data_IF_592958513752
#
_entry.id   IF_592958513752
#
_cell.length_a   1.000
_cell.length_b   1.000
_cell.length_c   1.000
_cell.angle_alpha   90.00
_cell.angle_beta   90.00
_cell.angle_gamma   90.00
#
_symmetry.space_group_name_H-M   'P 1'
#
loop_
_entity.id
_entity.type
_entity.pdbx_description
1 polymer ?
#
# COMPACT_ATOMS: atom_id res chain seq x y z
N UNK A 1 74.47 -15.39 18.23
CA UNK A 1 74.99 -16.05 19.23
C UNK A 1 73.48 -17.03 19.29
N UNK A 2 73.93 -18.23 18.30
CA UNK A 2 73.12 -19.76 18.69
C UNK A 2 71.60 -19.58 19.04
N UNK A 3 70.78 -20.24 18.54
CA UNK A 3 69.91 -21.39 19.26
C UNK A 3 68.42 -21.21 19.17
N UNK A 4 67.65 -22.05 19.18
CA UNK A 4 67.38 -23.06 17.86
C UNK A 4 66.37 -23.37 17.66
N UNK A 5 65.27 -23.00 16.45
CA UNK A 5 65.01 -24.63 15.52
C UNK A 5 63.93 -25.36 16.46
N UNK A 6 63.09 -25.65 15.45
CA UNK A 6 62.34 -26.79 15.27
C UNK A 6 61.21 -26.43 14.13
N UNK A 7 61.58 -26.42 12.42
CA UNK A 7 61.77 -27.83 12.27
C UNK A 7 60.38 -28.97 11.69
N UNK A 8 59.41 -29.12 11.19
CA UNK A 8 59.65 -29.19 9.51
C UNK A 8 58.11 -29.58 8.62
N UNK A 9 58.16 -28.72 7.39
CA UNK A 9 57.73 -30.22 6.69
C UNK A 9 57.00 -29.43 5.77
N UNK A 10 57.93 -28.76 5.08
CA UNK A 10 57.43 -28.69 3.59
C UNK A 10 57.72 -30.04 2.39
N UNK A 11 56.40 -30.72 2.67
CA UNK A 11 56.49 -31.83 1.48
C UNK A 11 56.21 -31.35 -0.07
N UNK A 12 56.72 -31.66 -0.60
CA UNK A 12 57.00 -31.22 -1.95
C UNK A 12 55.51 -32.02 -3.02
N UNK A 13 54.97 -31.15 -3.73
CA UNK A 13 53.45 -31.26 -4.59
C UNK A 13 54.14 -32.27 -5.96
N UNK A 14 53.79 -33.19 -6.02
CA UNK A 14 53.89 -33.81 -7.12
C UNK A 14 52.94 -33.10 -8.25
N UNK A 15 53.83 -33.08 -9.67
CA UNK A 15 53.21 -32.88 -10.68
C UNK A 15 52.54 -33.97 -10.74
N UNK A 16 51.06 -33.91 -10.67
CA UNK A 16 50.41 -34.98 -11.26
C UNK A 16 48.93 -34.55 -11.68
N UNK A 17 48.80 -34.64 -12.88
CA UNK A 17 47.58 -34.23 -13.38
C UNK A 17 46.70 -35.30 -12.95
N UNK A 18 45.68 -34.89 -12.48
CA UNK A 18 44.22 -35.71 -11.99
C UNK A 18 43.31 -34.56 -12.69
N UNK A 19 42.57 -34.38 -14.04
CA UNK A 19 41.58 -33.77 -14.01
C UNK A 19 40.43 -34.53 -13.30
N UNK A 20 40.21 -33.29 -12.49
CA UNK A 20 39.21 -33.39 -11.48
C UNK A 20 38.03 -32.11 -12.32
N UNK A 21 36.98 -32.70 -13.00
CA UNK A 21 36.17 -31.73 -13.24
C UNK A 21 35.88 -30.20 -12.35
N UNK A 22 36.16 -29.37 -12.54
CA UNK A 22 36.09 -28.58 -11.72
C UNK A 22 34.44 -28.35 -12.20
N UNK A 23 33.17 -28.96 -11.65
CA UNK A 23 31.98 -28.50 -11.90
C UNK A 23 31.84 -27.11 -11.15
N UNK A 24 31.83 -26.04 -12.95
CA UNK A 24 30.90 -25.30 -12.57
C UNK A 24 29.58 -25.01 -12.27
N UNK A 25 29.87 -24.70 -10.77
CA UNK A 25 28.20 -24.21 -9.81
C UNK A 25 27.97 -23.39 -10.28
N UNK A 26 26.72 -22.96 -11.05
CA UNK A 26 26.26 -21.38 -11.18
C UNK A 26 26.26 -20.83 -9.55
N UNK A 27 26.34 -19.90 -9.85
CA UNK A 27 26.25 -18.67 -8.38
C UNK A 27 25.43 -19.06 -8.07
N UNK A 28 24.21 -19.40 -8.30
CA UNK A 28 22.86 -19.78 -8.09
C UNK A 28 22.46 -21.12 -7.22
N UNK A 29 23.28 -22.29 -7.44
CA UNK A 29 23.77 -23.63 -6.88
C UNK A 29 24.46 -23.50 -5.99
N UNK A 30 24.91 -22.15 -5.32
CA UNK A 30 25.84 -22.21 -4.12
C UNK A 30 25.05 -22.63 -2.57
N UNK A 31 25.72 -23.50 -2.00
CA UNK A 31 25.00 -23.15 -0.41
C UNK A 31 24.72 -21.68 0.02
N UNK A 32 25.32 -20.89 -0.11
CA UNK A 32 24.91 -19.57 0.76
C UNK A 32 23.41 -19.02 0.06
N UNK A 33 23.61 -19.38 -1.34
CA UNK A 33 22.29 -18.77 -2.13
C UNK A 33 21.09 -19.89 -1.79
N UNK A 34 21.37 -20.93 -1.54
CA UNK A 34 20.26 -22.09 -0.91
C UNK A 34 19.67 -21.75 0.26
N UNK A 35 20.96 -21.27 1.67
CA UNK A 35 20.72 -20.87 2.56
C UNK A 35 19.34 -19.52 2.52
N UNK A 36 19.75 -18.54 2.00
CA UNK A 36 18.97 -16.86 1.36
C UNK A 36 17.27 -17.93 0.84
N UNK A 37 17.28 -18.76 -0.19
CA UNK A 37 16.40 -19.13 -1.08
C UNK A 37 15.38 -19.53 0.09
N UNK A 38 16.28 -20.43 0.85
CA UNK A 38 15.55 -21.14 1.98
C UNK A 38 14.32 -20.42 3.04
N UNK A 39 15.65 -19.14 3.08
CA UNK A 39 15.10 -18.45 4.51
C UNK A 39 13.75 -17.35 3.81
N UNK A 40 14.06 -17.02 2.49
CA UNK A 40 12.75 -16.37 1.69
C UNK A 40 11.94 -16.93 1.88
N UNK A 41 12.22 -18.45 1.02
CA UNK A 41 10.84 -19.38 1.01
C UNK A 41 10.21 -19.24 2.44
N UNK A 42 10.51 -19.49 3.43
CA UNK A 42 10.21 -19.84 4.98
C UNK A 42 9.56 -18.43 5.33
N UNK A 43 10.07 -17.20 5.09
CA UNK A 43 9.10 -15.76 4.92
C UNK A 43 8.27 -15.69 4.64
N UNK A 44 8.06 -16.13 3.14
CA UNK A 44 7.20 -16.17 2.28
C UNK A 44 6.12 -16.95 2.50
N UNK A 45 6.45 -18.68 2.86
CA UNK A 45 5.42 -19.61 3.58
C UNK A 45 4.42 -18.49 4.73
N UNK A 46 5.25 -18.16 5.56
CA UNK A 46 4.69 -17.22 7.32
C UNK A 46 3.69 -16.46 6.41
N UNK A 47 4.17 -15.98 5.84
CA UNK A 47 3.52 -14.23 5.48
C UNK A 47 2.01 -14.92 4.72
N UNK A 48 2.00 -15.85 4.00
CA UNK A 48 0.94 -16.82 3.69
C UNK A 48 -0.12 -17.30 4.70
N UNK A 49 0.31 -17.69 5.34
CA UNK A 49 -0.18 -18.31 6.47
C UNK A 49 -0.96 -16.99 7.35
N UNK A 50 -0.49 -16.06 7.81
CA UNK A 50 -0.93 -14.74 8.21
C UNK A 50 -2.60 -14.46 6.78
N UNK A 51 -2.55 -14.73 6.03
CA UNK A 51 -3.65 -14.28 5.31
C UNK A 51 -4.67 -15.78 4.76
N UNK A 52 -5.72 -15.34 4.19
CA UNK A 52 -6.81 -16.61 3.80
C UNK A 52 -5.91 -16.92 2.79
N UNK A 53 -5.78 -18.71 2.62
CA UNK A 53 -5.99 -19.27 1.52
C UNK A 53 -6.20 -18.82 0.17
N UNK A 54 -5.40 -18.07 -0.74
CA UNK A 54 -5.93 -17.55 -2.16
C UNK A 54 -6.57 -18.52 -2.96
N UNK A 55 -6.29 -19.57 -3.00
CA UNK A 55 -6.75 -21.04 -4.13
C UNK A 55 -7.44 -21.66 -3.10
N UNK A 56 -8.44 -21.38 -2.12
CA UNK A 56 -9.11 -22.26 -1.17
C UNK A 56 -11.24 -21.79 -2.22
N UNK A 57 -11.71 -22.36 -3.01
CA UNK A 57 -12.53 -22.25 -3.78
C UNK A 57 -13.62 -21.71 -3.34
N UNK A 58 -13.62 -20.23 -3.59
CA UNK A 58 -15.16 -19.54 -3.35
C UNK A 58 -15.27 -18.15 -4.43
N UNK A 59 -14.32 -17.74 -4.69
CA UNK A 59 -14.00 -16.59 -5.72
C UNK A 59 -14.47 -16.69 -7.22
N UNK A 60 -15.41 -16.34 -7.70
CA UNK A 60 -16.05 -16.54 -9.35
C UNK A 60 -14.62 -15.63 -10.37
N UNK A 61 -13.86 -14.95 -10.08
CA UNK A 61 -12.79 -13.87 -10.53
C UNK A 61 -11.58 -14.10 -10.27
N UNK A 62 -10.79 -13.85 -11.75
CA UNK A 62 -9.44 -13.85 -11.89
C UNK A 62 -9.08 -12.16 -11.36
N UNK A 63 -8.19 -12.43 -10.54
CA UNK A 63 -7.70 -10.85 -9.53
C UNK A 63 -6.19 -11.37 -9.90
N UNK A 64 -5.50 -10.17 -10.13
CA UNK A 64 -4.19 -9.52 -10.07
C UNK A 64 -3.35 -9.70 -8.28
N UNK A 65 -2.54 -10.91 -8.18
CA UNK A 65 -1.76 -11.03 -6.54
C UNK A 65 -0.60 -9.57 -6.53
N UNK A 66 -0.46 -9.05 -7.11
CA UNK A 66 0.47 -7.82 -7.02
C UNK A 66 -0.52 -6.69 -6.18
N UNK A 67 -1.56 -6.21 -6.63
CA UNK A 67 -2.28 -5.12 -7.06
C UNK A 67 -3.79 -5.36 -6.27
N UNK A 68 -4.34 -6.42 -6.23
CA UNK A 68 -5.82 -6.88 -5.46
C UNK A 68 -6.11 -6.36 -6.92
N UNK A 69 -6.51 -6.50 -7.80
CA UNK A 69 -7.40 -5.79 -8.96
C UNK A 69 -7.91 -6.73 -9.76
N UNK A 70 -8.75 -6.91 -9.15
CA UNK A 70 -10.32 -7.95 -10.11
C UNK A 70 -10.41 -7.71 -10.99
N UNK A 71 -10.46 -8.67 -12.15
CA UNK A 71 -10.86 -8.68 -13.35
C UNK A 71 -12.13 -8.39 -14.12
N UNK A 72 -12.89 -7.97 -14.66
CA UNK A 72 -14.23 -7.51 -15.32
C UNK A 72 -14.91 -9.32 -15.45
N UNK A 73 -15.83 -9.67 -15.59
CA UNK A 73 -16.49 -10.87 -16.44
C UNK A 73 -15.85 -10.63 -17.88
N UNK A 74 -15.84 -9.98 -18.61
CA UNK A 74 -15.34 -9.85 -20.17
C UNK A 74 -13.55 -10.48 -20.01
N UNK A 75 -13.10 -10.64 -18.65
CA UNK A 75 -12.09 -11.59 -19.36
C UNK A 75 -12.17 -12.61 -18.81
N UNK A 76 -11.33 -13.58 -19.62
CA UNK A 76 -11.62 -15.00 -19.49
C UNK A 76 -10.22 -15.62 -19.63
N UNK A 77 -8.93 -15.30 -19.58
CA UNK A 77 -8.02 -15.82 -19.55
C UNK A 77 -8.06 -17.34 -18.26
N UNK A 78 -8.60 -17.43 -17.87
CA UNK A 78 -8.51 -18.33 -16.77
C UNK A 78 -8.84 -19.86 -17.71
N UNK A 79 -9.75 -19.48 -18.96
CA UNK A 79 -10.35 -20.41 -19.62
C UNK A 79 -9.52 -20.81 -20.88
N UNK A 80 -8.16 -20.16 -21.02
CA UNK A 80 -7.31 -20.16 -22.20
C UNK A 80 -7.24 -21.35 -22.85
N UNK A 81 -7.00 -22.88 -21.77
CA UNK A 81 -6.57 -23.65 -22.07
C UNK A 81 -7.74 -24.29 -22.90
N UNK A 82 -9.06 -24.32 -22.08
CA UNK A 82 -10.00 -24.82 -23.21
C UNK A 82 -10.77 -24.11 -24.30
N UNK A 83 -10.47 -23.13 -24.53
CA UNK A 83 -10.47 -21.91 -25.36
C UNK A 83 -10.03 -22.45 -27.02
N UNK A 84 -8.13 -22.65 -26.46
CA UNK A 84 -7.34 -22.92 -27.09
C UNK A 84 -7.52 -24.65 -27.92
N UNK A 85 -8.07 -25.31 -26.95
CA UNK A 85 -8.78 -26.69 -27.40
C UNK A 85 -9.52 -27.02 -28.26
N UNK A 86 -10.82 -26.14 -28.63
CA UNK A 86 -11.36 -25.57 -29.22
C UNK A 86 -11.40 -25.61 -30.33
N UNK A 87 -10.57 -24.16 -30.09
CA UNK A 87 -9.70 -23.65 -31.53
C UNK A 87 -9.01 -24.82 -32.15
N UNK A 88 -8.34 -25.33 -31.74
CA UNK A 88 -7.52 -26.42 -32.45
C UNK A 88 -8.34 -27.65 -33.18
N UNK A 89 -9.87 -27.95 -32.52
CA UNK A 89 -10.07 -28.61 -33.19
C UNK A 89 -11.43 -28.49 -34.12
N UNK A 90 -11.54 -26.93 -34.42
CA UNK A 90 -12.10 -26.63 -34.83
C UNK A 90 -11.00 -26.50 -36.32
N UNK A 91 -10.19 -25.65 -35.95
CA UNK A 91 -8.79 -25.70 -37.05
C UNK A 91 -8.86 -27.21 -37.96
N UNK A 92 -8.49 -28.05 -37.08
CA UNK A 92 -8.19 -29.69 -37.68
C UNK A 92 -9.24 -29.77 -38.42
N UNK A 93 -10.88 -29.77 -38.29
CA UNK A 93 -11.82 -29.55 -38.83
C UNK A 93 -12.03 -28.76 -39.92
N UNK A 94 -11.44 -27.59 -40.33
CA UNK A 94 -11.20 -27.13 -41.39
C UNK A 94 -10.47 -26.71 -42.15
N UNK A 95 -9.63 -28.20 -42.15
CA UNK A 95 -7.96 -28.23 -42.86
C UNK A 95 -7.94 -27.68 -44.27
N UNK A 96 -9.21 -28.93 -44.97
CA UNK A 96 -9.43 -29.02 -46.09
C UNK A 96 -10.25 -27.77 -47.14
N UNK A 97 -10.81 -26.54 -46.32
CA UNK A 97 -11.38 -25.17 -47.18
C UNK A 97 -10.85 -24.03 -46.76
N UNK A 98 -9.83 -24.15 -45.65
CA UNK A 98 -9.39 -22.68 -45.17
C UNK A 98 -8.52 -22.91 -43.93
N UNK A 99 -7.59 -23.42 -44.38
CA UNK A 99 -5.90 -23.64 -44.14
C UNK A 99 -5.06 -22.11 -43.92
N UNK A 100 -5.33 -21.10 -44.59
CA UNK A 100 -4.71 -20.16 -44.49
C UNK A 100 -5.53 -19.12 -43.78
N UNK A 101 -6.51 -19.48 -43.12
CA UNK A 101 -7.02 -18.65 -42.35
C UNK A 101 -6.66 -18.68 -41.12
N UNK A 102 -6.22 -17.00 -40.33
CA UNK A 102 -6.02 -16.58 -39.07
C UNK A 102 -6.86 -17.45 -37.90
N UNK A 103 -6.50 -17.53 -37.34
CA UNK A 103 -6.74 -18.39 -35.94
C UNK A 103 -6.89 -16.98 -35.28
N UNK A 104 -8.58 -16.49 -34.81
CA UNK A 104 -8.50 -15.50 -34.16
C UNK A 104 -8.53 -15.65 -32.56
N UNK A 105 -7.43 -14.78 -31.51
CA UNK A 105 -7.62 -14.68 -30.32
C UNK A 105 -8.72 -14.28 -30.05
N UNK A 106 -9.47 -15.46 -29.11
CA UNK A 106 -10.60 -15.24 -28.25
C UNK A 106 -10.36 -15.50 -26.88
N UNK A 107 -9.03 -15.50 -26.54
CA UNK A 107 -8.58 -15.40 -24.99
C UNK A 107 -8.44 -13.66 -24.87
N UNK A 108 -9.20 -13.11 -24.04
CA UNK A 108 -9.47 -11.57 -23.09
C UNK A 108 -8.37 -11.78 -22.39
N UNK A 109 -7.35 -10.85 -22.26
CA UNK A 109 -6.27 -10.94 -21.31
C UNK A 109 -6.83 -9.32 -20.11
N UNK A 110 -5.86 -9.28 -19.28
CA UNK A 110 -6.79 -7.88 -18.30
C UNK A 110 -5.79 -6.70 -18.97
N UNK A 111 -4.77 -6.73 -20.52
CA UNK A 111 -4.56 -5.99 -21.26
C UNK A 111 -5.83 -5.31 -22.25
N UNK A 112 -6.92 -5.81 -21.67
CA UNK A 112 -8.01 -5.07 -22.18
C UNK A 112 -8.95 -3.76 -21.19
N UNK A 113 -7.84 -3.71 -20.07
CA UNK A 113 -8.08 -2.79 -19.11
C UNK A 113 -7.25 -1.30 -20.08
N UNK A 114 -6.58 -1.66 -20.44
CA UNK A 114 -5.50 -0.74 -20.94
C UNK A 114 -6.56 0.33 -21.27
N UNK A 115 -6.03 1.49 -20.98
CA UNK A 115 -7.01 2.99 -21.59
C UNK A 115 -6.74 2.69 -23.11
N UNK A 116 -7.30 3.31 -23.83
CA UNK A 116 -7.11 3.14 -24.96
C UNK A 116 -7.81 4.30 -26.28
N UNK A 117 -7.40 5.13 -27.06
CA UNK A 117 -8.53 6.09 -28.11
C UNK A 117 -9.15 4.64 -29.08
N UNK A 118 -10.08 5.14 -29.43
CA UNK A 118 -11.10 4.22 -30.37
C UNK A 118 -10.74 5.11 -31.42
N UNK A 119 -9.99 4.85 -32.81
CA UNK A 119 -10.66 5.23 -33.90
C UNK A 119 -10.85 4.25 -34.75
N UNK A 120 -12.03 5.06 -35.38
CA UNK A 120 -13.28 3.80 -36.58
C UNK A 120 -13.40 2.52 -35.81
N UNK A 121 -13.71 2.78 -34.51
CA UNK A 121 -14.28 1.08 -33.84
C UNK A 121 -12.63 0.48 -33.60
N UNK A 122 -11.34 0.86 -33.19
CA UNK A 122 -10.31 -0.21 -33.33
C UNK A 122 -9.72 0.76 -32.02
N UNK A 123 -9.31 0.29 -31.38
CA UNK A 123 -8.76 0.83 -29.82
C UNK A 123 -7.31 0.88 -30.58
N UNK A 124 -6.79 1.93 -30.05
CA UNK A 124 -5.22 2.12 -30.33
C UNK A 124 -4.67 1.93 -28.82
N UNK A 125 -3.58 1.23 -28.47
CA UNK A 125 -3.32 0.96 -27.30
C UNK A 125 -1.76 1.50 -27.30
N UNK A 126 -0.87 1.98 -28.51
CA UNK A 126 0.45 1.91 -28.48
C UNK A 126 0.89 3.53 -28.79
N UNK A 127 1.02 4.10 -28.05
CA UNK A 127 1.66 5.69 -28.60
C UNK A 127 2.53 5.02 -28.99
N UNK A 128 3.37 4.31 -28.78
CA UNK A 128 4.76 4.38 -29.55
C UNK A 128 4.58 3.78 -30.81
N UNK A 129 3.55 3.02 -31.35
CA UNK A 129 3.45 2.77 -32.62
C UNK A 129 2.47 3.84 -33.40
N UNK A 130 1.89 4.67 -32.59
CA UNK A 130 0.55 5.88 -32.85
C UNK A 130 2.13 7.34 -33.29
N UNK A 131 3.13 7.33 -32.41
CA UNK A 131 4.26 8.06 -32.78
C UNK A 131 4.73 8.13 -34.08
N UNK A 132 5.41 6.29 -33.95
CA UNK A 132 5.89 6.09 -35.47
C UNK A 132 5.04 6.22 -36.80
N UNK A 133 4.11 6.46 -36.69
CA UNK A 133 3.18 6.87 -37.79
C UNK A 133 2.66 8.25 -38.26
N UNK A 134 2.46 9.21 -36.72
CA UNK A 134 2.60 10.29 -37.20
C UNK A 134 3.92 11.25 -37.65
N UNK A 135 5.21 10.29 -37.49
CA UNK A 135 6.75 10.89 -38.11
C UNK A 135 6.62 10.31 -39.28
N UNK A 136 5.82 9.22 -39.61
CA UNK A 136 5.90 9.11 -41.29
C UNK A 136 4.47 10.15 -42.04
N UNK A 137 3.81 10.23 -41.28
CA UNK A 137 2.92 10.89 -41.62
C UNK A 137 3.29 12.25 -41.91
N UNK A 138 4.06 13.19 -40.86
CA UNK A 138 4.40 14.19 -41.16
C UNK A 138 5.59 14.63 -42.42
N UNK A 139 6.49 13.50 -42.51
CA UNK A 139 6.93 13.99 -43.53
C UNK A 139 6.17 13.43 -44.59
N UNK A 140 5.19 12.73 -45.08
CA UNK A 140 4.34 12.04 -46.50
C UNK A 140 3.16 13.46 -46.91
N UNK A 141 2.77 14.27 -45.94
CA UNK A 141 1.03 14.49 -45.58
C UNK A 141 1.40 16.07 -45.65
N UNK A 142 2.73 16.79 -45.32
CA UNK A 142 3.02 18.10 -44.93
C UNK A 142 1.90 18.57 -43.85
N UNK A 143 1.69 17.85 -42.60
CA UNK A 143 1.26 17.97 -41.34
C UNK A 143 2.31 18.42 -40.69
N UNK A 144 2.27 19.99 -40.15
CA UNK A 144 3.39 20.40 -38.87
C UNK A 144 3.08 19.24 -37.81
N UNK A 145 4.37 18.65 -37.75
CA UNK A 145 4.63 17.63 -36.46
C UNK A 145 4.36 18.45 -34.76
N UNK A 146 4.58 20.11 -35.09
CA UNK A 146 4.72 21.04 -33.92
C UNK A 146 3.49 20.78 -33.06
N UNK A 147 2.37 21.30 -34.59
CA UNK A 147 0.87 21.32 -34.08
C UNK A 147 0.39 19.61 -33.41
N UNK A 148 1.04 18.68 -33.77
CA UNK A 148 0.61 17.74 -33.00
C UNK A 148 1.03 17.42 -31.90
N UNK A 149 2.07 17.80 -31.26
CA UNK A 149 2.25 17.70 -30.18
C UNK A 149 2.31 18.87 -29.06
N UNK A 150 1.16 19.95 -29.46
CA UNK A 150 0.46 20.85 -28.77
C UNK A 150 -0.11 19.74 -28.20
N UNK A 151 -1.17 18.76 -28.33
CA UNK A 151 -2.30 17.74 -27.71
C UNK A 151 -1.09 16.59 -27.46
N UNK A 152 -2.16 16.40 -26.36
CA UNK A 152 -1.51 14.89 -25.19
C UNK A 152 -2.14 13.34 -26.55
N UNK A 153 -0.94 12.57 -27.07
CA UNK A 153 -1.30 11.89 -27.71
C UNK A 153 -1.68 10.40 -26.79
N UNK A 154 -1.76 10.61 -25.74
CA UNK A 154 -1.61 9.32 -25.03
C UNK A 154 -3.49 9.37 -24.80
N UNK A 155 -4.20 8.42 -24.47
CA UNK A 155 -5.39 8.09 -23.53
C UNK A 155 -5.91 9.30 -22.17
N UNK A 156 -4.76 9.23 -21.55
CA UNK A 156 -4.51 9.42 -20.29
C UNK A 156 -3.02 9.93 -19.72
N UNK A 157 -2.88 11.27 -19.56
CA UNK A 157 -1.44 11.72 -19.58
C UNK A 157 -0.78 11.28 -18.44
N UNK A 158 0.43 10.63 -18.87
CA UNK A 158 1.25 8.96 -18.56
C UNK A 158 2.34 9.78 -17.56
N UNK A 159 2.80 11.11 -17.10
CA UNK A 159 3.16 11.25 -16.11
C UNK A 159 2.39 11.33 -14.77
N UNK A 160 1.17 11.32 -14.85
CA UNK A 160 0.22 11.20 -13.79
C UNK A 160 -0.44 10.15 -13.39
N UNK A 161 -0.99 9.73 -14.52
CA UNK A 161 -1.83 7.89 -15.05
C UNK A 161 -0.94 7.32 -15.51
N UNK A 162 -1.60 5.75 -14.86
CA UNK A 162 -0.78 4.37 -15.77
C UNK A 162 -1.45 4.05 -16.63
N UNK A 163 -1.19 2.82 -17.67
CA UNK A 163 -1.65 2.51 -18.65
C UNK A 163 -3.44 2.19 -18.14
N UNK A 164 -3.87 1.84 -17.17
CA UNK A 164 -4.99 1.16 -15.97
C UNK A 164 -6.36 2.18 -16.24
N UNK A 165 -5.52 3.90 -16.40
CA UNK A 165 -5.95 4.86 -15.60
C UNK A 165 -6.15 5.03 -14.29
N UNK A 166 -4.98 4.25 -13.66
CA UNK A 166 -5.07 4.40 -12.22
C UNK A 166 -3.90 5.33 -11.74
N UNK A 167 -4.36 6.32 -10.83
CA UNK A 167 -3.07 7.47 -10.11
C UNK A 167 -1.70 6.08 -9.93
N UNK A 168 -0.42 6.75 -10.62
CA UNK A 168 0.65 6.40 -10.20
C UNK A 168 1.07 6.36 -8.94
N UNK A 169 1.75 5.04 -8.18
CA UNK A 169 1.63 5.08 -6.70
C UNK A 169 3.49 5.32 -6.60
N UNK A 170 4.46 5.81 -5.36
CA UNK A 170 5.28 6.03 -5.29
C UNK A 170 5.72 5.00 -4.50
N UNK A 171 7.02 4.87 -3.50
CA UNK A 171 7.38 3.71 -2.36
C UNK A 171 7.42 4.85 -1.13
N UNK A 172 6.09 5.42 -0.66
CA UNK A 172 5.96 6.34 0.44
C UNK A 172 6.63 5.72 1.87
N UNK A 173 6.82 4.41 1.76
CA UNK A 173 7.56 4.18 3.04
C UNK A 173 9.01 4.40 3.16
N UNK A 174 9.56 4.95 1.94
CA UNK A 174 10.48 5.45 2.31
C UNK A 174 11.11 7.02 3.12
N UNK A 175 9.67 7.68 3.23
CA UNK A 175 9.74 8.44 4.14
C UNK A 175 10.04 8.02 5.88
N UNK A 176 9.41 6.93 5.90
CA UNK A 176 9.70 6.49 7.64
C UNK A 176 10.83 6.09 7.52
N UNK A 177 10.99 5.04 6.48
CA UNK A 177 12.50 4.82 6.37
C UNK A 177 14.45 5.47 6.56
N UNK A 178 13.79 6.67 6.41
CA UNK A 178 15.26 7.86 5.72
C UNK A 178 14.71 8.91 7.20
N UNK A 179 13.69 9.00 7.52
CA UNK A 179 13.04 9.87 8.77
C UNK A 179 13.03 9.66 9.92
N UNK A 180 12.58 7.95 10.10
CA UNK A 180 12.22 7.73 11.51
C UNK A 180 13.34 7.50 12.34
N UNK A 181 13.53 7.64 13.61
CA UNK A 181 14.32 7.53 14.29
C UNK A 181 13.67 6.61 15.48
N UNK A 182 14.20 5.59 15.94
CA UNK A 182 13.90 4.73 16.72
C UNK A 182 14.01 4.70 18.16
N UNK A 183 13.31 4.22 19.04
CA UNK A 183 13.10 4.84 20.69
C UNK A 183 14.44 3.33 21.13
N UNK A 184 15.16 3.56 21.58
CA UNK A 184 15.84 2.53 22.96
C UNK A 184 15.40 2.10 23.62
N UNK A 185 14.28 3.08 24.34
CA UNK A 185 13.83 2.91 25.64
C UNK A 185 12.24 3.24 25.90
N UNK A 186 11.54 2.20 25.33
CA UNK A 186 10.27 2.85 25.51
C UNK A 186 9.89 3.14 26.57
N UNK A 187 8.75 4.59 26.76
CA UNK A 187 8.21 4.41 28.12
C UNK A 187 6.90 4.00 28.09
N UNK A 188 6.12 3.50 29.46
CA UNK A 188 5.10 3.42 29.47
C UNK A 188 3.65 4.73 28.85
N UNK A 189 2.90 3.71 27.85
CA UNK A 189 1.87 5.34 27.12
C UNK A 189 1.05 5.15 28.28
N UNK A 190 0.53 7.05 28.31
CA UNK A 190 -0.85 7.10 29.36
C UNK A 190 -1.82 6.85 28.34
N UNK A 191 -1.50 6.87 27.01
CA UNK A 191 -2.74 7.04 26.15
C UNK A 191 -2.11 5.75 24.73
N UNK A 192 -3.07 4.98 24.12
CA UNK A 192 -2.56 4.41 23.29
C UNK A 192 -3.99 4.54 21.50
N UNK A 193 -3.72 5.08 20.81
CA UNK A 193 -4.34 5.49 19.73
C UNK A 193 -4.11 4.76 18.70
N UNK A 194 -4.94 4.09 18.21
CA UNK A 194 -4.50 2.23 17.57
C UNK A 194 -5.74 2.69 15.88
N UNK A 195 -4.95 2.73 14.79
CA UNK A 195 -5.62 2.76 13.63
C UNK A 195 -6.00 1.28 13.25
N UNK A 196 -7.62 1.61 13.22
CA UNK A 196 -8.54 0.46 13.13
C UNK A 196 -8.11 -0.22 11.83
N UNK A 197 -8.37 0.92 10.55
CA UNK A 197 -7.50 0.39 9.27
C UNK A 197 -6.44 -0.67 8.92
N UNK A 198 -5.69 -0.69 10.18
CA UNK A 198 -4.62 -1.33 10.27
C UNK A 198 -4.65 -2.80 11.03
N UNK A 199 -5.83 -2.39 12.23
CA UNK A 199 -5.70 -3.47 13.51
C UNK A 199 -6.49 -4.58 12.46
N UNK A 200 -7.20 -4.28 11.74
CA UNK A 200 -8.01 -5.65 11.16
C UNK A 200 -7.42 -6.47 10.59
N UNK A 201 -6.36 -6.28 10.17
CA UNK A 201 -5.27 -6.81 9.55
C UNK A 201 -4.40 -7.35 10.02
N UNK A 202 -4.16 -7.13 11.74
CA UNK A 202 -3.25 -7.68 12.79
C UNK A 202 -3.98 -8.45 13.15
N UNK A 203 -5.38 -8.62 13.55
CA UNK A 203 -5.73 -9.49 14.38
C UNK A 203 -6.44 -10.90 13.96
N UNK A 204 -6.30 -12.03 14.51
CA UNK A 204 -6.89 -13.30 13.79
C UNK A 204 -8.14 -12.88 13.66
N UNK A 205 -8.23 -13.04 12.04
CA UNK A 205 -10.21 -12.89 11.51
C UNK A 205 -10.81 -13.89 11.53
N UNK A 206 -12.01 -14.14 12.44
CA UNK A 206 -12.24 -15.30 13.26
C UNK A 206 -13.16 -15.95 11.85
N UNK A 207 -12.86 -17.22 11.30
CA UNK A 207 -13.49 -17.53 10.46
C UNK A 207 -14.66 -18.37 10.65
N UNK A 208 -15.80 -18.26 10.56
CA UNK A 208 -17.09 -18.87 10.64
C UNK A 208 -17.53 -18.51 12.65
N UNK A 209 -16.72 -17.63 13.27
CA UNK A 209 -17.31 -17.25 14.22
C UNK A 209 -17.78 -16.07 14.15
N UNK A 210 -17.69 -15.08 15.51
CA UNK A 210 -18.89 -14.06 15.40
C UNK A 210 -18.18 -12.51 15.60
N UNK A 211 -18.94 -11.37 15.12
CA UNK A 211 -18.38 -10.20 15.63
C UNK A 211 -18.12 -9.88 16.87
N UNK A 212 -18.80 -10.78 18.00
CA UNK A 212 -18.20 -10.09 19.00
C UNK A 212 -16.92 -11.28 19.51
N UNK A 213 -16.68 -12.16 18.35
CA UNK A 213 -15.08 -13.09 18.75
C UNK A 213 -13.89 -12.23 18.01
N UNK A 214 -14.74 -11.38 17.26
CA UNK A 214 -13.74 -10.58 16.83
C UNK A 214 -13.38 -9.30 17.60
N UNK A 215 -14.18 -8.73 18.22
CA UNK A 215 -14.19 -7.30 19.70
C UNK A 215 -13.17 -8.35 20.58
N UNK A 216 -13.40 -9.72 20.75
CA UNK A 216 -12.61 -10.28 21.75
C UNK A 216 -10.83 -10.27 21.29
N UNK A 217 -11.18 -10.50 20.02
CA UNK A 217 -9.55 -10.52 19.13
C UNK A 217 -8.79 -9.27 19.78
N UNK A 218 -9.59 -8.40 19.52
CA UNK A 218 -8.89 -6.49 19.24
C UNK A 218 -8.80 -6.29 20.92
N UNK A 219 -9.01 -6.92 21.89
CA UNK A 219 -9.25 -6.75 23.40
C UNK A 219 -7.55 -7.90 23.45
N UNK A 220 -7.78 -8.93 23.00
CA UNK A 220 -6.72 -9.69 23.61
C UNK A 220 -5.04 -9.04 22.68
N UNK A 221 -5.28 -8.69 21.47
CA UNK A 221 -4.29 -7.65 20.48
C UNK A 221 -3.87 -6.56 21.47
N UNK A 222 -4.72 -5.81 22.00
CA UNK A 222 -4.26 -4.49 22.95
C UNK A 222 -3.92 -5.29 24.66
N UNK A 223 -3.99 -6.29 25.00
CA UNK A 223 -3.81 -7.00 26.54
C UNK A 223 -2.78 -6.44 26.51
N UNK A 224 -1.30 -6.50 25.81
CA UNK A 224 0.02 -6.06 26.09
C UNK A 224 0.49 -4.80 26.59
N UNK A 225 -0.43 -4.17 26.53
CA UNK A 225 -0.30 -2.60 26.84
C UNK A 225 -0.72 -2.47 28.39
N UNK A 226 -0.34 -1.96 29.51
CA UNK A 226 -0.40 -1.19 30.34
C UNK A 226 -1.61 -1.41 30.71
N UNK A 227 -1.82 -1.98 31.96
CA UNK A 227 -3.61 -2.02 32.54
C UNK A 227 -4.50 -0.29 32.36
N UNK A 228 -3.65 0.59 32.97
CA UNK A 228 -3.46 1.83 33.92
C UNK A 228 -3.62 2.69 32.32
N UNK A 229 -3.08 2.20 31.06
CA UNK A 229 -3.11 2.70 29.90
C UNK A 229 -4.63 2.88 28.87
N UNK A 230 -4.89 4.13 28.77
CA UNK A 230 -6.45 4.27 28.14
C UNK A 230 -6.03 3.76 26.54
N UNK A 231 -6.65 3.13 25.90
CA UNK A 231 -6.52 2.28 24.58
C UNK A 231 -7.85 3.42 23.65
N UNK A 232 -7.64 3.54 23.05
CA UNK A 232 -8.82 4.48 21.65
C UNK A 232 -8.51 4.10 21.01
N UNK A 233 -9.77 2.99 19.89
CA UNK A 233 -9.58 2.53 18.84
C UNK A 233 -10.58 3.41 17.88
N UNK A 234 -9.90 3.73 16.52
CA UNK A 234 -10.59 5.09 16.02
C UNK A 234 -10.54 4.13 14.57
N UNK A 235 -11.78 3.83 14.27
CA UNK A 235 -12.31 3.68 13.05
C UNK A 235 -12.56 5.20 11.79
N UNK A 236 -12.31 4.70 10.37
CA UNK A 236 -12.83 5.51 9.32
C UNK A 236 -14.08 5.68 9.67
N UNK A 237 -14.61 7.11 9.51
CA UNK A 237 -16.42 6.90 9.05
C UNK A 237 -16.41 6.97 7.28
N UNK A 238 -17.53 6.19 7.42
CA UNK A 238 -18.53 5.96 5.78
C UNK A 238 -20.13 6.03 6.14
N UNK A 239 -20.34 7.30 6.80
CA UNK A 239 -21.86 7.83 6.48
C UNK A 239 -21.71 8.55 5.59
N UNK A 240 -20.82 9.14 4.74
CA UNK A 240 -21.30 10.38 3.69
C UNK A 240 -21.16 9.53 2.31
N UNK A 241 -22.59 9.92 1.91
CA UNK A 241 -22.54 9.41 -0.02
C UNK A 241 -21.74 10.33 -0.65
N UNK A 242 -20.71 10.93 -0.43
CA UNK A 242 -19.60 11.45 -0.84
C UNK A 242 -18.66 10.85 -1.52
N UNK A 243 -18.22 10.67 -2.96
CA UNK A 243 -17.01 10.40 -3.13
C UNK A 243 -16.03 10.72 -2.76
N UNK A 244 -15.59 9.95 -1.69
CA UNK A 244 -14.15 10.03 -1.07
C UNK A 244 -13.05 9.90 -2.28
N UNK A 245 -11.82 10.41 -2.00
CA UNK A 245 -10.26 10.39 -2.58
C UNK A 245 -10.15 8.78 -3.01
N UNK A 246 -10.30 8.13 -1.82
CA UNK A 246 -10.03 6.87 -1.55
C UNK A 246 -10.58 5.24 -2.91
N UNK A 247 -12.01 6.23 -3.40
CA UNK A 247 -13.02 5.53 -4.43
C UNK A 247 -12.50 4.63 -5.72
N UNK A 248 -11.56 5.60 -5.90
CA UNK A 248 -11.32 5.07 -6.96
C UNK A 248 -10.28 3.88 -6.88
N UNK A 249 -9.42 3.85 -5.79
CA UNK A 249 -8.38 2.68 -4.99
C UNK A 249 -9.35 1.44 -4.99
N UNK A 250 -11.12 1.91 -3.89
CA UNK A 250 -11.72 0.90 -4.21
C UNK A 250 -12.35 0.63 -5.08
N UNK A 251 -12.82 1.01 -6.11
CA UNK A 251 -13.33 0.52 -6.86
C UNK A 251 -11.97 -0.42 -8.08
N UNK A 252 -11.06 -0.42 -7.85
CA UNK A 252 -10.05 -1.02 -8.11
C UNK A 252 -9.83 -2.65 -7.98
N UNK A 253 -10.33 -2.45 -6.15
CA UNK A 253 -10.02 -3.57 -5.55
C UNK A 253 -11.15 -4.82 -5.62
N UNK A 254 -12.20 -4.35 -6.67
CA UNK A 254 -13.63 -5.57 -6.48
C UNK A 254 -14.51 -5.04 -5.90
N UNK A 255 -15.84 -5.16 -6.20
CA UNK A 255 -16.90 -4.81 -5.54
C UNK A 255 -17.72 -6.06 -4.76
N UNK A 256 -17.24 -6.23 -2.99
CA UNK A 256 -18.19 -7.07 -2.57
C UNK A 256 -19.79 -6.74 -2.61
N UNK A 257 -20.42 -7.78 -2.31
CA UNK A 257 -22.03 -7.45 -2.47
C UNK A 257 -22.04 -7.22 -0.99
N UNK A 258 -23.14 -6.24 -0.63
CA UNK A 258 -23.73 -5.61 0.53
C UNK A 258 -23.95 -7.02 1.13
N UNK A 259 -23.39 -7.17 2.69
CA UNK A 259 -24.02 -8.35 3.65
C UNK A 259 -25.27 -7.79 4.70
N UNK A 260 -25.65 -8.93 4.86
CA UNK A 260 -26.38 -8.47 6.20
C UNK A 260 -25.99 -8.88 7.80
N UNK A 261 -25.13 -8.12 7.76
CA UNK A 261 -24.29 -8.35 9.54
C UNK A 261 -25.20 -8.35 10.45
N UNK A 262 -25.62 -8.80 12.02
CA UNK A 262 -25.77 -9.13 13.11
C UNK A 262 -24.84 -9.33 14.13
N UNK A 263 -24.58 -9.49 15.42
CA UNK A 263 -24.01 -9.52 16.49
C UNK A 263 -23.96 -10.87 16.16
N UNK A 264 -24.92 -11.81 15.86
CA UNK A 264 -24.54 -13.40 16.07
C UNK A 264 -25.20 -14.07 14.73
N UNK A 265 -24.61 -13.34 13.30
CA UNK A 265 -24.02 -13.69 12.64
C UNK A 265 -22.73 -14.42 12.43
N UNK A 266 -22.36 -15.31 11.60
CA UNK A 266 -21.11 -15.82 11.61
C UNK A 266 -20.30 -14.76 9.90
N UNK A 267 -18.82 -14.03 11.24
CA UNK A 267 -18.26 -13.43 10.02
C UNK A 267 -18.07 -13.58 8.66
N UNK A 268 -18.52 -13.00 7.68
CA UNK A 268 -17.65 -13.47 6.86
C UNK A 268 -16.61 -12.93 6.19
N UNK A 269 -16.50 -13.65 5.22
CA UNK A 269 -14.34 -13.09 4.91
C UNK A 269 -14.10 -11.81 5.36
N UNK A 270 -12.51 -11.93 5.44
CA UNK A 270 -12.72 -10.35 5.81
C UNK A 270 -12.24 -9.46 4.46
N UNK A 271 -12.27 -10.18 3.45
CA UNK A 271 -12.28 -9.04 1.73
C UNK A 271 -13.46 -8.87 1.81
N UNK A 272 -15.28 -9.39 2.00
CA UNK A 272 -16.24 -9.26 1.64
C UNK A 272 -16.48 -8.09 2.17
N UNK A 273 -16.26 -7.69 4.09
CA UNK A 273 -16.31 -6.84 4.42
C UNK A 273 -15.58 -5.82 3.77
N UNK A 274 -14.04 -6.12 4.10
CA UNK A 274 -13.27 -4.81 3.50
C UNK A 274 -13.00 -4.38 1.86
N UNK A 275 -13.55 -4.77 0.93
CA UNK A 275 -13.75 -4.38 -0.23
C UNK A 275 -15.22 -3.67 -0.09
N UNK A 276 -15.80 -3.42 1.01
CA UNK A 276 -17.24 -2.56 0.52
C UNK A 276 -17.57 -1.78 1.79
N UNK A 277 -17.81 -0.25 1.34
CA UNK A 277 -17.52 0.44 2.47
C UNK A 277 -18.64 0.65 3.50
N UNK A 278 -20.24 0.03 3.18
CA UNK A 278 -20.98 -0.21 3.68
C UNK A 278 -20.93 -1.15 4.63
N UNK A 279 -20.32 -2.26 3.96
CA UNK A 279 -19.92 -3.43 4.96
C UNK A 279 -19.36 -2.99 5.88
N UNK A 280 -18.04 -2.76 6.10
CA UNK A 280 -17.15 -1.79 6.57
C UNK A 280 -18.18 -0.71 7.93
N UNK A 281 -18.92 -0.13 7.41
CA UNK A 281 -19.69 0.83 8.20
C UNK A 281 -20.50 -0.13 9.29
N UNK A 282 -21.07 -1.18 8.69
CA UNK A 282 -21.45 -2.09 9.61
C UNK A 282 -21.56 -2.68 10.41
N UNK A 283 -20.06 -3.60 10.31
CA UNK A 283 -19.17 -4.02 10.97
C UNK A 283 -18.58 -3.21 12.08
N UNK A 284 -18.46 -1.84 11.69
CA UNK A 284 -17.87 -0.97 12.97
C UNK A 284 -18.75 -0.05 13.90
N UNK A 285 -20.21 -0.48 13.13
CA UNK A 285 -20.83 0.28 13.80
C UNK A 285 -21.70 -1.12 15.12
N UNK A 286 -21.54 -2.11 14.43
CA UNK A 286 -21.52 -3.54 15.31
C UNK A 286 -20.42 -3.90 16.54
N UNK A 287 -19.52 -3.41 16.21
CA UNK A 287 -18.05 -3.49 17.17
C UNK A 287 -18.29 -2.84 18.46
N UNK A 288 -18.66 -1.90 17.97
CA UNK A 288 -18.93 -0.43 19.19
C UNK A 288 -20.11 -1.06 19.93
N UNK A 289 -20.73 -1.82 20.34
CA UNK A 289 -21.72 -2.32 21.03
C UNK A 289 -21.12 -3.71 21.91
N UNK A 290 -19.89 -4.28 22.02
CA UNK A 290 -19.42 -4.69 22.34
C UNK A 290 -18.79 -4.43 24.21
N UNK A 291 -18.69 -5.17 24.62
CA UNK A 291 -18.09 -5.24 25.96
C UNK A 291 -16.68 -5.29 26.05
N UNK A 292 -15.95 -4.10 26.41
CA UNK A 292 -14.44 -4.00 25.74
C UNK A 292 -13.77 -4.02 27.26
N UNK A 293 -12.41 -4.52 27.83
CA UNK A 293 -11.62 -3.91 28.92
C UNK A 293 -12.40 -2.56 29.40
N UNK A 294 -12.57 -1.80 30.81
CA UNK A 294 -13.36 -0.50 30.70
C UNK A 294 -11.83 0.68 30.51
N UNK A 295 -10.22 0.27 29.98
CA UNK A 295 -9.44 0.61 29.48
C UNK A 295 -9.04 0.61 27.97
N UNK A 296 -10.06 0.27 27.25
CA UNK A 296 -10.31 -0.14 25.58
C UNK A 296 -11.73 0.62 25.34
N UNK A 297 -11.85 1.81 24.49
CA UNK A 297 -12.80 2.49 23.53
C UNK A 297 -12.63 2.44 22.30
N UNK A 298 -13.81 1.84 21.85
CA UNK A 298 -14.13 1.97 20.50
C UNK A 298 -14.80 3.37 20.37
N UNK A 299 -14.20 4.03 19.29
CA UNK A 299 -15.19 5.61 19.26
C UNK A 299 -15.83 5.12 18.04
N UNK A 300 -16.88 4.82 18.58
CA UNK A 300 -18.37 5.23 17.45
C UNK A 300 -18.28 6.29 16.72
N UNK A 301 -18.95 6.46 15.53
CA UNK A 301 -19.21 7.71 15.13
C UNK A 301 -19.94 8.76 15.58
N UNK A 302 -20.92 8.48 16.13
CA UNK A 302 -21.42 9.52 17.30
C UNK A 302 -20.90 10.24 18.17
N UNK A 303 -19.44 9.31 18.55
CA UNK A 303 -18.73 9.67 20.23
C UNK A 303 -17.72 10.53 19.11
N UNK A 304 -17.41 10.14 18.22
CA UNK A 304 -15.85 11.02 17.81
C UNK A 304 -16.44 12.57 17.42
N UNK A 305 -15.37 13.16 18.00
CA UNK A 305 -15.46 14.48 18.56
C UNK A 305 -15.07 15.16 16.89
N UNK A 306 -14.27 14.74 15.97
CA UNK A 306 -13.50 15.19 14.87
C UNK A 306 -14.68 14.66 13.62
N UNK A 307 -15.19 15.53 12.27
CA UNK A 307 -16.22 14.57 11.49
C UNK A 307 -15.47 14.88 10.36
N UNK A 308 -13.88 14.07 10.62
CA UNK A 308 -13.36 13.92 9.33
C UNK A 308 -13.26 12.53 8.84
N UNK A 309 -13.26 11.98 7.85
CA UNK A 309 -13.84 10.74 7.12
C UNK A 309 -12.27 9.76 7.57
N UNK A 310 -11.38 10.20 7.58
CA UNK A 310 -10.01 9.47 7.85
C UNK A 310 -9.36 9.23 8.86
N UNK A 311 -9.64 7.77 9.53
CA UNK A 311 -8.83 7.72 10.72
C UNK A 311 -7.78 7.92 10.92
N UNK A 312 -6.74 8.03 9.71
CA UNK A 312 -5.34 9.32 9.86
C UNK A 312 -5.23 10.97 10.64
N UNK A 313 -6.63 11.74 10.40
CA UNK A 313 -6.42 12.61 10.71
C UNK A 313 -6.79 12.58 11.93
N UNK A 314 -8.32 11.73 12.42
CA UNK A 314 -9.09 11.48 13.31
C UNK A 314 -8.07 11.07 14.66
N UNK A 315 -6.73 10.30 14.23
CA UNK A 315 -5.88 9.76 14.83
C UNK A 315 -5.02 11.04 15.58
N UNK A 316 -4.30 12.18 14.59
CA UNK A 316 -4.15 13.28 14.94
C UNK A 316 -4.62 14.02 15.69
N UNK A 317 -5.66 14.47 15.49
CA UNK A 317 -6.96 15.03 16.24
C UNK A 317 -7.24 14.43 17.92
N UNK A 318 -7.14 13.14 18.19
CA UNK A 318 -7.35 12.71 19.19
C UNK A 318 -6.22 12.78 20.07
N UNK A 319 -4.60 12.77 19.16
CA UNK A 319 -3.25 12.81 19.80
C UNK A 319 -3.41 13.79 20.67
N UNK A 320 -3.85 15.36 19.95
CA UNK A 320 -3.79 16.49 20.54
C UNK A 320 -4.71 16.42 21.45
N UNK A 321 -6.16 16.26 21.27
CA UNK A 321 -7.18 16.17 22.29
C UNK A 321 -6.44 15.39 23.94
N UNK A 322 -5.36 14.01 23.61
CA UNK A 322 -4.84 13.78 25.21
C UNK A 322 -3.73 14.39 25.28
N UNK A 323 -3.10 15.11 24.51
CA UNK A 323 -1.96 16.63 24.75
C UNK A 323 -2.63 17.61 25.84
N UNK A 324 -3.84 17.85 25.61
CA UNK A 324 -4.63 19.06 25.78
C UNK A 324 -5.05 18.91 27.24
N UNK A 325 -6.01 17.28 27.40
CA UNK A 325 -6.08 16.82 28.76
C UNK A 325 -5.25 15.88 29.70
N UNK A 326 -3.56 16.37 29.37
CA UNK A 326 -2.40 16.78 30.40
C UNK A 326 -1.52 14.86 30.35
N UNK A 327 -2.10 13.89 29.01
CA UNK A 327 -1.54 13.36 29.22
C UNK A 327 0.11 13.66 28.23
N UNK A 328 0.92 12.46 28.73
CA UNK A 328 2.45 12.92 29.15
C UNK A 328 2.86 12.09 27.87
N UNK A 329 2.80 10.71 27.96
CA UNK A 329 2.68 9.88 26.29
C UNK A 329 2.12 9.37 26.08
N UNK A 330 2.15 9.48 24.73
CA UNK A 330 1.21 9.01 24.05
C UNK A 330 1.79 7.96 22.92
N UNK A 331 1.42 6.69 22.91
CA UNK A 331 1.51 6.13 21.50
C UNK A 331 -0.04 5.46 20.53
N UNK A 332 1.08 5.70 19.04
CA UNK A 332 0.35 5.47 18.15
C UNK A 332 0.48 4.05 17.75
N UNK A 333 -0.77 3.43 17.64
CA UNK A 333 -0.18 1.79 17.07
C UNK A 333 -0.92 2.07 14.90
N UNK A 334 0.44 2.05 14.57
CA UNK A 334 -0.22 1.95 13.10
C UNK A 334 1.53 1.91 12.13
N UNK A 335 0.95 1.47 10.85
CA UNK A 335 2.12 0.99 10.29
C UNK A 335 2.42 1.94 9.22
N UNK A 336 0.88 2.90 8.88
CA UNK A 336 0.72 3.82 7.52
C UNK A 336 1.76 4.94 7.96
N UNK A 337 2.43 5.25 6.24
CA UNK A 337 3.47 6.93 6.55
C UNK A 337 2.36 7.48 6.37
N UNK A 338 1.16 7.70 5.88
CA UNK A 338 0.56 9.13 6.14
C UNK A 338 0.27 9.60 7.86
N UNK A 339 -0.29 8.61 8.26
CA UNK A 339 -0.07 9.02 9.97
C UNK A 339 1.43 9.16 10.50
N UNK A 340 2.31 8.73 9.96
CA UNK A 340 3.38 9.00 10.37
C UNK A 340 3.84 10.60 9.95
N UNK A 341 4.08 10.96 8.68
CA UNK A 341 3.72 11.75 7.88
C UNK A 341 3.13 13.17 8.72
N UNK A 342 1.64 13.12 9.06
CA UNK A 342 0.93 13.87 9.62
C UNK A 342 1.38 14.28 11.47
N UNK A 343 1.59 13.11 11.73
CA UNK A 343 2.42 13.14 13.10
C UNK A 343 3.38 14.12 13.58
N UNK A 344 4.67 13.77 12.52
CA UNK A 344 5.23 15.01 12.13
C UNK A 344 4.95 16.15 12.32
N UNK A 345 4.54 16.70 11.55
CA UNK A 345 3.76 17.74 11.02
C UNK A 345 3.42 18.20 11.68
N UNK A 346 1.86 17.62 12.56
CA UNK A 346 1.03 18.40 13.82
C UNK A 346 2.05 18.60 15.24
N UNK A 347 3.06 17.44 15.31
CA UNK A 347 4.13 17.64 16.55
C UNK A 347 4.53 18.94 16.79
N UNK A 348 4.97 19.27 15.29
CA UNK A 348 5.57 20.46 15.28
C UNK A 348 5.37 21.47 15.43
N UNK A 349 4.08 21.42 14.17
CA UNK A 349 3.16 22.57 14.38
C UNK A 349 2.65 22.94 15.81
N UNK A 350 2.35 22.23 16.04
CA UNK A 350 1.42 22.87 17.41
C UNK A 350 2.41 22.28 18.70
N UNK A 351 3.86 22.43 18.54
CA UNK A 351 4.93 22.28 19.56
C UNK A 351 4.84 21.28 20.72
N UNK A 352 4.34 20.40 20.04
CA UNK A 352 3.55 18.93 21.12
C UNK A 352 4.55 19.25 22.47
N UNK A 353 4.68 19.19 23.76
CA UNK A 353 5.27 18.89 25.08
C UNK A 353 5.49 17.39 25.56
N UNK A 354 4.33 16.57 25.19
CA UNK A 354 3.97 15.26 25.59
C UNK A 354 4.86 14.84 24.39
N UNK A 355 5.73 13.24 25.00
CA UNK A 355 6.33 12.12 23.74
C UNK A 355 5.14 11.53 23.44
N UNK A 356 5.42 11.50 21.60
CA UNK A 356 3.99 11.10 20.88
C UNK A 356 5.47 10.29 20.03
N UNK A 357 4.72 8.47 20.16
CA UNK A 357 5.43 7.84 19.93
C UNK A 357 4.57 7.01 18.80
N UNK A 358 4.94 6.43 17.43
CA UNK A 358 4.08 5.92 16.49
C UNK A 358 5.26 3.96 16.77
N UNK A 359 4.56 3.10 17.01
CA UNK A 359 4.48 1.76 17.32
C UNK A 359 4.19 1.05 16.33
N UNK A 360 4.71 0.26 15.31
CA UNK A 360 4.76 -0.66 14.43
C UNK A 360 3.88 -1.89 15.11
N UNK A 361 3.89 -2.79 14.08
CA UNK A 361 2.86 -4.08 14.34
C UNK A 361 3.86 -5.17 14.88
N UNK A 362 4.92 -4.82 14.42
CA UNK A 362 5.92 -5.79 14.51
C UNK A 362 6.80 -5.37 15.63
N UNK A 363 6.42 -4.12 16.50
CA UNK A 363 6.77 -3.64 18.08
C UNK A 363 8.08 -2.70 17.44
N UNK A 364 8.26 -2.87 16.69
CA UNK A 364 9.59 -1.19 16.38
C UNK A 364 8.79 0.17 16.79
N UNK A 365 9.30 0.57 17.26
CA UNK A 365 8.89 2.04 18.41
C UNK A 365 9.50 3.49 17.51
N UNK A 366 8.83 4.07 17.23
CA UNK A 366 9.37 5.45 16.44
C UNK A 366 9.22 6.27 17.51
N UNK A 367 10.11 7.27 17.57
CA UNK A 367 9.95 8.39 18.04
C UNK A 367 9.95 9.90 17.38
N UNK A 368 8.62 10.00 17.27
CA UNK A 368 7.81 11.35 16.66
C UNK A 368 9.11 12.88 17.35
N UNK A 369 8.85 12.68 18.44
CA UNK A 369 9.84 14.12 18.75
C UNK A 369 10.43 14.26 18.11
N UNK A 370 11.49 13.21 18.48
CA UNK A 370 13.01 12.79 18.39
C UNK A 370 12.95 13.16 16.91
N UNK A 371 12.62 12.83 15.85
CA UNK A 371 12.45 12.72 14.45
C UNK A 371 12.28 14.25 14.25
N UNK A 372 10.80 14.96 14.65
CA UNK A 372 10.69 16.33 14.78
C UNK A 372 11.92 17.45 15.04
N UNK A 373 12.77 16.88 16.02
CA UNK A 373 13.98 17.45 16.53
C UNK A 373 14.59 17.59 15.55
N UNK A 374 15.61 16.59 15.05
CA UNK A 374 16.46 16.38 13.84
C UNK A 374 16.21 16.31 12.41
N UNK A 375 14.96 16.71 12.36
CA UNK A 375 14.50 17.24 10.58
C UNK A 375 14.25 19.20 10.72
N UNK A 376 13.82 19.13 11.78
CA UNK A 376 13.99 20.91 12.26
C UNK A 376 12.10 21.45 12.13
N UNK A 377 12.00 22.17 12.03
CA UNK A 377 10.57 22.94 11.99
C UNK A 377 10.72 23.61 10.41
N UNK A 378 11.71 23.54 9.78
CA UNK A 378 11.82 24.10 8.16
C UNK A 378 11.11 22.46 7.30
N UNK A 379 11.39 22.29 7.40
CA UNK A 379 11.18 20.48 6.81
C UNK A 379 9.96 20.15 7.30
N UNK A 380 9.98 20.22 8.48
CA UNK A 380 8.24 19.86 9.25
C UNK A 380 7.10 20.70 8.37
N UNK A 381 7.23 21.81 8.20
CA UNK A 381 6.33 22.72 7.60
C UNK A 381 5.91 22.43 6.09
N UNK A 382 6.81 21.85 5.65
CA UNK A 382 6.75 21.68 4.02
C UNK A 382 6.42 20.36 3.65
N UNK A 383 6.20 19.40 4.55
CA UNK A 383 6.39 18.01 4.91
C UNK A 383 4.71 17.46 4.11
N UNK A 384 3.82 17.74 4.64
CA UNK A 384 2.49 17.42 3.76
C UNK A 384 2.52 17.31 1.72
N UNK A 385 3.94 18.88 1.47
CA UNK A 385 3.31 19.34 0.67
C UNK A 385 4.42 18.00 -0.42
N UNK A 386 5.37 17.92 0.14
CA UNK A 386 6.55 16.90 -0.33
C UNK A 386 5.73 15.79 -0.52
N UNK A 387 5.30 14.79 0.85
CA UNK A 387 4.41 13.91 0.39
C UNK A 387 3.74 13.98 -0.28
N UNK A 388 2.56 15.24 -0.65
CA UNK A 388 1.85 15.14 -1.87
C UNK A 388 2.39 14.83 -2.99
N UNK A 389 3.51 15.61 -3.13
CA UNK A 389 4.43 15.09 -4.33
C UNK A 389 5.52 13.77 -4.48
N UNK A 390 5.45 13.07 -3.41
CA UNK A 390 6.17 11.92 -3.32
C UNK A 390 4.83 10.91 -3.85
N UNK A 391 4.05 10.87 -3.94
CA UNK A 391 2.52 10.00 -4.49
C UNK A 391 1.70 9.66 -3.21
N UNK A 392 0.57 10.47 -2.98
CA UNK A 392 -0.28 10.56 -2.23
C UNK A 392 -1.52 9.22 -2.15
N UNK A 393 -2.25 9.04 -1.52
CA UNK A 393 -3.62 8.14 -1.92
C UNK A 393 -4.41 9.04 -2.52
N UNK A 394 -4.27 10.54 -2.54
CA UNK A 394 -4.83 11.33 -3.49
C UNK A 394 -4.55 12.05 -4.60
N UNK A 395 -2.94 12.01 -4.58
CA UNK A 395 -2.53 12.73 -5.85
C UNK A 395 -1.29 11.11 -6.45
N UNK A 396 -0.83 11.95 -7.28
CA UNK A 396 -0.40 10.49 -8.22
C UNK A 396 1.31 11.02 -8.14
N UNK A 397 1.99 10.03 -8.32
CA UNK A 397 3.47 10.32 -8.15
C UNK A 397 3.81 10.50 -9.66
N UNK A 398 4.84 11.24 -10.05
CA UNK A 398 5.23 11.93 -11.05
C UNK A 398 6.13 10.70 -11.83
N UNK A 399 5.93 10.41 -13.10
CA UNK A 399 6.30 9.31 -13.70
C UNK A 399 8.01 9.53 -14.03
N UNK A 400 8.78 8.36 -14.01
CA UNK A 400 10.22 8.66 -14.42
C UNK A 400 11.18 9.59 -13.22
N UNK A 401 10.13 9.46 -11.60
CA UNK A 401 10.59 10.20 -10.59
C UNK A 401 11.44 8.74 -10.12
N UNK A 402 12.86 9.05 -9.67
CA UNK A 402 12.85 8.19 -8.42
C UNK A 402 12.32 8.49 -6.98
N UNK A 403 12.31 7.42 -6.13
CA UNK A 403 11.63 8.05 -4.28
C UNK A 403 12.94 8.53 -3.95
N UNK A 404 13.85 8.74 -4.40
CA UNK A 404 15.46 9.29 -3.71
C UNK A 404 15.38 10.70 -4.36
N UNK A 405 14.09 11.40 -5.16
CA UNK A 405 14.16 12.69 -5.88
C UNK A 405 13.18 13.17 -4.27
N UNK A 406 12.17 12.10 -4.06
CA UNK A 406 11.32 12.88 -2.45
C UNK A 406 11.89 13.38 -1.38
N UNK A 407 12.78 12.72 -0.75
CA UNK A 407 14.06 13.02 0.16
C UNK A 407 14.68 14.11 -0.36
N UNK A 408 15.56 14.39 -1.67
CA UNK A 408 16.22 15.29 -2.02
C UNK A 408 15.62 16.84 -2.11
N UNK A 409 14.08 17.00 -2.32
CA UNK A 409 13.06 17.39 -1.74
C UNK A 409 13.07 18.27 -0.62
N UNK A 410 12.95 17.48 0.48
CA UNK A 410 13.46 17.89 2.10
C UNK A 410 14.64 18.53 2.05
N UNK A 411 15.51 18.45 1.17
CA UNK A 411 16.95 19.37 1.51
C UNK A 411 17.00 20.74 0.70
N UNK A 412 15.68 20.86 0.04
CA UNK A 412 15.19 22.40 -0.44
C UNK A 412 14.56 22.75 0.14
N UNK A 413 14.65 23.69 0.34
CA UNK A 413 13.50 24.86 0.85
C UNK A 413 12.57 25.00 -0.28
N UNK A 414 11.33 24.96 -0.30
CA UNK A 414 10.38 25.64 -1.29
C UNK A 414 9.20 26.11 -0.89
N UNK A 415 10.01 27.78 -1.04
CA UNK A 415 8.92 28.81 -0.45
C UNK A 415 7.43 29.09 -0.95
N UNK A 416 6.49 28.88 -0.03
CA UNK A 416 5.01 29.05 0.04
C UNK A 416 5.02 27.60 0.11
N UNK A 417 5.14 26.56 -0.13
CA UNK A 417 4.96 24.87 -0.44
C UNK A 417 4.08 24.64 0.85
N UNK A 418 4.93 25.13 2.32
CA UNK A 418 3.40 24.89 3.58
C UNK A 418 2.51 25.89 3.28
N UNK A 419 1.85 26.97 2.46
CA UNK A 419 1.21 27.53 2.01
C UNK A 419 -0.58 27.56 1.01
N UNK A 420 0.26 26.26 0.30
CA UNK A 420 -0.39 25.55 -0.66
C UNK A 420 -1.49 24.41 0.24
N UNK A 421 -1.16 24.19 1.14
CA UNK A 421 -2.16 23.56 2.04
C UNK A 421 -3.19 23.89 2.13
N UNK A 422 -4.39 23.61 1.68
CA UNK A 422 -5.47 24.03 2.15
C UNK A 422 -6.88 24.32 1.01
N UNK A 423 -8.19 24.83 1.45
CA UNK A 423 -8.75 24.92 -0.08
C UNK A 423 -8.46 26.29 -0.13
N UNK A 424 -8.85 26.82 -1.89
CA UNK A 424 -8.39 28.23 -2.15
C UNK A 424 -9.02 29.04 -1.28
N UNK A 425 -8.62 30.17 -0.79
CA UNK A 425 -9.43 31.09 0.01
C UNK A 425 -9.74 30.88 1.65
N UNK A 426 -9.17 29.66 1.84
CA UNK A 426 -8.86 29.73 3.51
C UNK A 426 -7.83 30.01 4.44
N UNK A 427 -8.63 31.39 5.12
CA UNK A 427 -7.59 32.59 5.93
C UNK A 427 -6.87 30.90 7.16
N UNK A 428 -6.18 31.55 7.56
CA UNK A 428 -5.28 30.76 8.68
C UNK A 428 -6.03 30.47 9.78
N UNK A 429 -6.68 31.21 10.61
CA UNK A 429 -7.86 31.37 11.38
C UNK A 429 -8.86 29.88 11.58
N UNK A 430 -9.39 29.67 10.29
CA UNK A 430 -10.09 28.84 9.86
C UNK A 430 -9.72 27.27 9.48
N UNK A 431 -8.33 27.37 9.71
CA UNK A 431 -7.54 26.35 9.67
C UNK A 431 -7.31 25.81 10.94
N UNK A 432 -7.05 26.66 12.10
CA UNK A 432 -6.94 26.42 13.30
C UNK A 432 -8.92 26.33 13.87
N UNK A 433 -9.68 26.44 13.64
CA UNK A 433 -10.46 26.24 14.42
C UNK A 433 -10.83 24.48 13.29
N UNK A 434 -10.92 23.81 12.74
CA UNK A 434 -10.73 22.82 12.15
C UNK A 434 -9.22 21.67 12.54
N UNK A 435 -8.22 22.28 13.51
CA UNK A 435 -7.43 21.36 14.06
C UNK A 435 -7.58 21.27 15.72
#
# INVERSE_FOLDING_TARGET
MEHMYNEAGEELKPHGEVDGEEENKHNEEGEGRRRLDEADRKEITVELEKYSQPLNAQQPGVYNICHDQVAPDTVNVQNALAIGSEQSRQFSVSLSSEFHKTIKKKVKTMELLKKSVTVKGKAIYDVVTLFGRLLVVGQQRSIDIADVFQFELSPVPPALIDEYGCLRKGDKAVLVKSLSVSVTTPYAPDVVLVDTGQLVNHVIWPVSETTGDLAASFGTRLAHYPPVSKKVVLFDRYDREAPNAKDHERTSKGRANEVRLTPNTPLPWREIILHNSKNKNLLNNILCNYPLPHNIQLVAMLDCVVTHEEADVIICSYMLKAVAVGAQTIRILSDDTDVFVLLEYWTSKMRVVAKIQMEKWNGDILDINETVQRIGPKTCSQLLGIHAQSGCDTVSYPFGKENKSALKLLEIYIPGLDQVLGQPGAIHAQLQETA
#
